data_IF_306459237191
#
_entry.id   IF_306459237191
#
_cell.length_a   1.000
_cell.length_b   1.000
_cell.length_c   1.000
_cell.angle_alpha   90.00
_cell.angle_beta   90.00
_cell.angle_gamma   90.00
#
_symmetry.space_group_name_H-M   'P 1'
#
loop_
_entity.id
_entity.type
_entity.pdbx_description
1 polymer ?
#
# COMPACT_ATOMS: atom_id res chain seq x y z
N UNK A 1 -2.12 -26.53 -25.01
CA UNK A 1 -2.51 -25.18 -24.96
C UNK A 1 -3.42 -24.58 -23.64
N UNK A 2 -4.00 -25.55 -23.28
CA UNK A 2 -5.21 -24.99 -22.23
C UNK A 2 -4.76 -25.07 -21.12
N UNK A 3 -3.71 -26.23 -20.67
CA UNK A 3 -3.29 -26.79 -19.18
C UNK A 3 -2.17 -25.23 -18.73
N UNK A 4 -1.76 -24.21 -19.15
CA UNK A 4 -0.68 -23.43 -18.93
C UNK A 4 -1.68 -22.40 -18.67
N UNK A 5 -2.47 -21.97 -19.02
CA UNK A 5 -3.24 -20.89 -18.64
C UNK A 5 -4.08 -20.98 -17.54
N UNK A 6 -4.67 -22.36 -16.76
CA UNK A 6 -5.05 -22.94 -15.92
C UNK A 6 -3.78 -23.06 -14.75
N UNK A 7 -2.74 -23.23 -15.31
CA UNK A 7 -1.89 -23.19 -13.97
C UNK A 7 -1.46 -21.67 -13.84
N UNK A 8 -1.28 -20.66 -14.36
CA UNK A 8 -1.02 -19.40 -14.29
C UNK A 8 -2.38 -18.62 -13.45
N UNK A 9 -3.14 -18.71 -13.84
CA UNK A 9 -4.18 -18.17 -12.90
C UNK A 9 -4.41 -19.02 -11.61
N UNK A 10 -4.32 -20.15 -11.23
CA UNK A 10 -3.99 -20.91 -10.19
C UNK A 10 -2.39 -20.35 -9.32
N UNK A 11 -1.60 -19.71 -9.96
CA UNK A 11 -0.55 -19.30 -9.30
C UNK A 11 -0.87 -17.75 -8.95
N UNK A 12 -1.72 -17.21 -9.40
CA UNK A 12 -1.41 -15.61 -9.63
C UNK A 12 -2.95 -15.19 -8.78
N UNK A 13 -3.72 -16.14 -8.60
CA UNK A 13 -4.71 -16.72 -7.70
C UNK A 13 -4.26 -16.56 -6.10
N UNK A 14 -3.37 -17.47 -5.95
CA UNK A 14 -2.80 -18.05 -4.54
C UNK A 14 -2.33 -16.90 -4.28
N UNK A 15 -0.83 -16.60 -5.17
CA UNK A 15 -0.03 -15.32 -4.87
C UNK A 15 -1.05 -13.45 -3.94
N UNK A 16 -2.20 -13.68 -4.38
CA UNK A 16 -3.10 -12.60 -3.94
C UNK A 16 -3.52 -12.44 -3.11
N UNK A 17 -4.35 -13.81 -2.75
CA UNK A 17 -4.60 -14.28 -1.24
C UNK A 17 -3.90 -14.44 -0.33
N UNK A 18 -2.31 -14.48 -0.64
CA UNK A 18 -1.70 -14.60 0.39
C UNK A 18 -1.26 -13.25 1.01
N UNK A 19 -0.80 -12.08 -0.04
CA UNK A 19 -0.98 -11.04 0.34
C UNK A 19 -1.45 -10.05 0.78
N UNK A 20 -2.83 -10.64 0.52
CA UNK A 20 -4.05 -9.79 1.42
C UNK A 20 -4.22 -10.37 3.00
N UNK A 21 -3.57 -11.96 2.91
CA UNK A 21 -3.66 -12.23 4.67
C UNK A 21 -2.01 -11.68 4.94
N UNK A 22 -1.26 -11.98 4.74
CA UNK A 22 0.01 -10.64 4.81
C UNK A 22 -0.65 -9.46 5.20
N UNK A 23 -1.05 -8.38 4.43
CA UNK A 23 -1.28 -7.09 4.73
C UNK A 23 -2.23 -7.12 5.84
N UNK A 24 -3.75 -8.20 5.95
CA UNK A 24 -4.44 -7.67 6.92
C UNK A 24 -3.33 -8.41 8.69
N UNK A 25 -2.76 -9.61 8.61
CA UNK A 25 -2.20 -9.96 9.71
C UNK A 25 -1.24 -8.14 10.65
N UNK A 26 -0.11 -7.89 9.11
CA UNK A 26 0.23 -6.94 9.59
C UNK A 26 -0.24 -5.49 10.43
N UNK A 27 -1.55 -5.38 9.50
CA UNK A 27 -2.29 -4.18 9.91
C UNK A 27 -2.75 -4.42 11.42
N UNK A 28 -2.98 -5.96 11.95
CA UNK A 28 -3.80 -6.15 13.27
C UNK A 28 -2.50 -6.21 14.37
N UNK A 29 -1.18 -6.42 13.46
CA UNK A 29 0.19 -6.85 14.60
C UNK A 29 0.39 -4.74 14.92
N UNK A 30 0.44 -4.04 13.89
CA UNK A 30 0.96 -2.85 13.98
C UNK A 30 -0.52 -1.96 15.13
N UNK A 31 -1.56 -2.32 14.97
CA UNK A 31 -3.02 -1.96 15.69
C UNK A 31 -2.40 -2.44 17.10
N UNK A 32 -2.03 -3.69 17.58
CA UNK A 32 -1.61 -4.10 18.82
C UNK A 32 -0.63 -3.27 19.54
N UNK A 33 0.85 -3.23 18.39
CA UNK A 33 1.58 -2.48 18.81
C UNK A 33 1.05 -1.24 19.14
N UNK A 34 0.62 -0.36 18.35
CA UNK A 34 -0.34 0.84 18.87
C UNK A 34 -0.65 0.89 20.33
N UNK A 35 -1.49 0.04 20.38
CA UNK A 35 -2.42 -0.13 21.60
C UNK A 35 -1.25 0.04 23.06
N UNK A 36 -0.45 -0.75 22.75
CA UNK A 36 0.48 -0.94 24.21
C UNK A 36 0.88 0.09 24.61
N UNK A 37 1.77 0.65 23.16
CA UNK A 37 2.32 1.78 23.29
C UNK A 37 1.83 3.51 23.57
N UNK A 38 0.56 3.44 24.05
CA UNK A 38 -0.32 3.81 24.02
C UNK A 38 -0.55 3.95 25.73
N UNK A 39 -0.89 2.74 25.85
CA UNK A 39 -0.78 2.42 27.24
C UNK A 39 -0.23 2.75 28.15
N UNK A 40 1.32 2.00 27.57
CA UNK A 40 2.66 2.80 28.27
C UNK A 40 2.53 4.54 28.32
N UNK A 41 2.38 4.77 27.04
CA UNK A 41 2.80 6.57 27.33
C UNK A 41 1.59 7.19 28.26
N UNK A 42 0.76 6.35 28.41
CA UNK A 42 -0.61 6.93 29.45
C UNK A 42 0.00 6.59 31.12
N UNK A 43 0.88 5.36 31.22
CA UNK A 43 1.11 4.89 32.77
C UNK A 43 2.25 5.89 33.15
N UNK A 44 3.02 6.25 32.04
CA UNK A 44 4.63 7.07 32.44
C UNK A 44 4.17 8.55 32.42
N UNK A 45 2.89 8.83 31.73
CA UNK A 45 2.67 10.30 31.94
C UNK A 45 1.83 10.52 33.41
N UNK A 46 1.19 9.35 33.87
CA UNK A 46 0.51 9.42 35.44
C UNK A 46 1.91 9.75 36.29
N UNK A 47 2.68 8.91 35.89
CA UNK A 47 3.66 8.51 37.11
C UNK A 47 4.67 10.16 37.08
N UNK A 48 5.01 10.37 35.96
CA UNK A 48 5.70 11.85 35.72
C UNK A 48 4.91 13.02 36.42
N UNK A 49 3.34 12.71 36.23
CA UNK A 49 2.58 13.64 37.33
C UNK A 49 3.17 13.52 38.90
N UNK A 50 2.64 12.38 39.06
CA UNK A 50 2.88 11.83 40.82
C UNK A 50 3.94 12.68 41.08
N UNK A 51 5.21 11.66 40.20
CA UNK A 51 6.55 12.49 40.91
C UNK A 51 6.96 14.33 40.92
N UNK A 52 6.05 14.87 40.03
CA UNK A 52 6.32 16.08 39.88
C UNK A 52 5.68 16.77 41.14
N UNK A 53 4.52 16.09 41.58
CA UNK A 53 3.83 16.78 42.84
C UNK A 53 4.50 16.29 43.87
N UNK A 54 4.90 15.22 44.31
CA UNK A 54 5.84 15.24 45.27
C UNK A 54 6.82 16.09 45.49
N UNK A 55 7.67 16.29 44.60
CA UNK A 55 9.00 17.09 44.26
C UNK A 55 8.47 18.28 44.66
N UNK A 56 7.75 19.41 43.97
CA UNK A 56 6.87 20.40 44.58
C UNK A 56 6.22 20.50 45.81
N UNK A 57 5.61 19.63 46.59
CA UNK A 57 5.41 19.15 48.18
C UNK A 57 6.72 19.39 49.15
N UNK A 58 7.72 18.67 48.59
CA UNK A 58 8.86 18.30 49.27
C UNK A 58 9.20 19.62 49.13
N UNK A 59 9.41 20.38 47.92
CA UNK A 59 9.90 21.78 47.83
C UNK A 59 9.89 22.94 48.79
N UNK A 60 8.11 22.31 48.66
CA UNK A 60 7.26 23.71 49.77
C UNK A 60 7.67 23.55 51.06
N UNK A 61 7.70 22.16 51.44
CA UNK A 61 7.89 21.77 52.71
C UNK A 61 9.72 22.14 53.61
N UNK A 62 10.12 22.52 52.67
CA UNK A 62 11.71 22.82 53.02
C UNK A 62 11.48 24.38 52.87
N UNK A 63 10.57 25.17 52.45
CA UNK A 63 10.68 26.51 52.20
C UNK A 63 9.98 27.04 53.57
N UNK A 64 8.84 26.20 53.25
CA UNK A 64 8.01 26.54 55.12
C UNK A 64 9.04 26.16 56.14
N UNK A 65 9.54 25.65 56.52
CA UNK A 65 10.59 24.86 57.34
C UNK A 65 12.19 26.10 57.65
N UNK A 66 12.35 26.57 56.22
CA UNK A 66 13.68 27.45 56.24
C UNK A 66 12.60 28.82 56.53
N UNK A 67 11.60 28.90 56.77
CA UNK A 67 10.70 30.56 56.66
C UNK A 67 10.91 30.18 58.81
N UNK A 68 10.27 29.45 59.04
CA UNK A 68 10.14 29.00 60.37
C UNK A 68 11.05 28.59 61.13
N UNK A 69 11.81 28.38 60.83
CA UNK A 69 12.88 27.47 62.21
C UNK A 69 14.63 28.16 61.74
N UNK A 70 14.72 29.06 60.73
CA UNK A 70 16.26 29.68 59.86
C UNK A 70 17.08 28.74 59.77
N UNK A 71 16.50 27.36 59.99
CA UNK A 71 17.87 25.67 59.55
C UNK A 71 16.97 25.22 58.40
N UNK A 72 18.21 24.49 57.98
CA UNK A 72 17.97 23.27 57.07
C UNK A 72 17.11 22.34 57.41
N UNK A 73 15.60 21.65 56.61
CA UNK A 73 15.64 20.33 57.00
C UNK A 73 16.34 19.22 56.50
N UNK A 74 17.19 18.70 56.93
CA UNK A 74 18.73 17.33 56.26
C UNK A 74 17.49 16.38 55.70
N UNK A 75 17.06 16.27 56.79
CA UNK A 75 16.16 14.66 55.88
C UNK A 75 15.02 15.01 55.08
N UNK A 76 13.82 16.41 54.98
CA UNK A 76 13.40 16.59 54.27
C UNK A 76 13.86 17.05 52.30
N UNK A 77 15.81 18.05 53.05
CA UNK A 77 16.22 17.98 51.64
C UNK A 77 16.66 16.71 50.69
N UNK A 78 17.11 15.83 51.64
CA UNK A 78 17.63 14.23 51.06
C UNK A 78 16.06 13.95 49.78
N UNK A 79 15.13 13.98 51.05
CA UNK A 79 14.34 12.73 49.93
C UNK A 79 13.50 13.93 48.83
N UNK A 80 13.71 15.78 49.01
CA UNK A 80 13.30 16.25 47.93
C UNK A 80 14.44 16.48 47.18
N UNK A 81 15.53 15.98 46.94
CA UNK A 81 16.94 15.58 46.25
C UNK A 81 16.68 14.44 45.36
N UNK A 82 15.81 13.64 46.26
CA UNK A 82 15.71 12.09 45.36
C UNK A 82 14.44 12.13 44.55
N UNK A 83 13.38 12.36 45.07
CA UNK A 83 12.27 13.01 44.24
C UNK A 83 12.93 13.87 43.23
N UNK A 84 13.50 15.08 43.07
CA UNK A 84 14.61 15.42 41.89
C UNK A 84 14.78 14.49 41.02
N UNK A 85 15.71 13.80 41.48
CA UNK A 85 16.60 12.71 40.73
C UNK A 85 15.47 11.97 39.81
N UNK A 86 14.56 11.75 40.64
CA UNK A 86 13.53 10.51 40.21
C UNK A 86 12.62 11.17 38.89
N UNK A 87 12.18 12.49 39.30
CA UNK A 87 11.56 13.46 38.46
C UNK A 87 12.23 13.78 36.81
N UNK A 88 13.42 13.54 36.63
CA UNK A 88 14.55 13.81 36.07
C UNK A 88 14.25 12.55 35.02
N UNK A 89 14.42 11.13 35.59
CA UNK A 89 14.44 10.02 35.01
C UNK A 89 13.25 9.70 34.29
N UNK A 90 12.34 9.88 35.08
CA UNK A 90 10.77 10.03 34.58
C UNK A 90 10.71 10.79 33.41
N UNK A 91 10.95 11.88 32.94
CA UNK A 91 10.71 12.98 32.05
C UNK A 91 11.40 12.00 30.75
N UNK A 92 12.50 11.42 31.04
CA UNK A 92 13.39 11.15 29.63
C UNK A 92 12.80 9.51 29.41
N UNK A 93 12.22 9.06 30.43
CA UNK A 93 11.62 7.39 30.09
C UNK A 93 9.99 8.59 29.12
N UNK A 94 9.54 9.40 29.79
CA UNK A 94 8.04 9.77 28.83
C UNK A 94 8.47 10.30 27.57
N UNK A 95 9.55 10.95 27.26
CA UNK A 95 10.00 11.39 25.69
C UNK A 95 9.63 10.40 25.27
N UNK A 96 11.05 8.99 25.25
CA UNK A 96 11.03 7.41 25.36
C UNK A 96 9.83 7.38 24.41
N UNK A 97 8.58 7.13 25.79
CA UNK A 97 7.40 6.47 25.42
C UNK A 97 6.34 7.25 24.53
N UNK A 98 6.90 8.74 24.27
CA UNK A 98 5.86 9.49 23.03
C UNK A 98 6.20 9.22 21.56
N UNK A 99 8.33 9.19 21.32
CA UNK A 99 8.98 8.65 20.58
C UNK A 99 8.16 7.16 19.51
N UNK A 100 8.13 6.50 20.89
CA UNK A 100 7.52 5.07 20.31
C UNK A 100 6.30 4.78 19.82
N UNK A 101 5.13 5.96 20.72
CA UNK A 101 4.03 5.76 20.35
C UNK A 101 3.93 6.48 18.91
N UNK A 102 4.67 7.95 18.49
CA UNK A 102 4.86 8.19 17.56
C UNK A 102 5.09 7.12 16.11
N UNK A 103 6.13 6.80 16.73
CA UNK A 103 6.32 5.17 15.41
C UNK A 103 5.30 4.21 15.12
N UNK A 104 4.80 4.09 16.15
CA UNK A 104 3.48 3.06 16.40
C UNK A 104 2.13 3.48 15.63
N UNK A 105 2.35 4.58 15.88
CA UNK A 105 1.41 5.27 15.29
C UNK A 105 1.66 5.22 13.39
N UNK A 106 2.88 6.26 13.04
CA UNK A 106 3.20 5.80 11.53
C UNK A 106 3.12 4.44 11.64
N UNK A 107 3.40 3.45 12.28
CA UNK A 107 3.52 2.09 11.05
C UNK A 107 2.09 1.85 11.08
N UNK A 108 1.11 1.89 11.79
CA UNK A 108 -0.39 1.39 11.70
C UNK A 108 -0.73 1.78 10.88
N UNK A 109 -0.82 3.61 10.53
CA UNK A 109 -1.54 4.02 9.32
C UNK A 109 -0.73 3.31 8.37
N UNK A 110 0.73 3.22 8.06
CA UNK A 110 1.08 2.43 6.77
C UNK A 110 0.71 1.36 6.54
N UNK A 111 0.54 0.05 7.24
CA UNK A 111 -0.08 -0.93 7.25
C UNK A 111 -2.05 -0.74 6.90
N UNK A 112 -2.08 0.16 7.70
CA UNK A 112 -3.75 0.46 7.05
C UNK A 112 -3.79 0.86 5.36
N UNK A 113 -2.84 1.63 5.39
CA UNK A 113 -3.13 2.14 3.84
C UNK A 113 -2.49 0.93 2.80
N UNK A 114 -1.88 0.16 2.87
CA UNK A 114 -1.17 -0.75 2.27
C UNK A 114 -1.96 -2.36 2.18
N UNK A 115 -2.81 -2.11 3.41
CA UNK A 115 -3.96 -3.03 3.68
C UNK A 115 -5.40 -2.51 2.38
N UNK A 116 -5.32 -1.40 2.31
CA UNK A 116 -6.62 -0.76 1.46
C UNK A 116 -5.89 -0.96 -0.08
N UNK A 117 -4.94 -0.33 0.00
CA UNK A 117 -4.46 -0.52 -1.48
C UNK A 117 -4.52 -1.92 -2.24
N UNK A 118 -3.72 -3.26 -1.51
CA UNK A 118 -4.19 -4.23 -1.45
C UNK A 118 -5.98 -4.52 -2.27
N UNK A 119 -6.44 -4.28 -1.20
CA UNK A 119 -8.08 -4.44 -1.26
C UNK A 119 -8.53 -3.91 -2.56
N UNK A 120 -8.24 -2.95 -3.02
CA UNK A 120 -8.71 -2.17 -4.39
C UNK A 120 -8.06 -2.69 -5.64
N UNK A 121 -6.58 -3.04 -5.45
CA UNK A 121 -6.44 -4.00 -6.24
C UNK A 121 -7.01 -5.33 -6.46
N UNK A 122 -7.43 -6.15 -5.88
CA UNK A 122 -8.09 -6.64 -5.99
C UNK A 122 -9.34 -6.78 -6.35
N UNK A 123 -10.04 -5.94 -5.86
CA UNK A 123 -11.78 -6.05 -6.58
C UNK A 123 -11.51 -5.51 -8.02
N UNK A 124 -10.63 -4.02 -8.56
CA UNK A 124 -10.74 -4.08 -9.80
C UNK A 124 -10.11 -5.11 -11.34
N UNK A 125 -9.36 -6.26 -10.38
CA UNK A 125 -8.86 -6.86 -11.10
C UNK A 125 -9.36 -7.90 -12.02
N UNK A 126 -10.86 -8.64 -10.98
CA UNK A 126 -11.45 -9.11 -12.05
C UNK A 126 -12.06 -8.33 -13.10
N UNK A 127 -12.71 -6.95 -12.94
CA UNK A 127 -13.59 -6.34 -13.79
C UNK A 127 -12.95 -6.40 -14.91
N UNK A 128 -11.26 -5.86 -14.90
CA UNK A 128 -10.45 -5.69 -16.30
C UNK A 128 -10.27 -6.99 -17.06
N UNK A 129 -10.25 -8.04 -16.30
CA UNK A 129 -10.11 -9.42 -16.83
C UNK A 129 -11.25 -9.67 -17.82
N UNK A 130 -12.87 -9.55 -17.09
CA UNK A 130 -13.58 -9.10 -17.62
C UNK A 130 -14.24 -8.86 -18.81
N UNK A 131 -13.69 -7.02 -18.64
CA UNK A 131 -13.86 -6.50 -19.91
C UNK A 131 -12.42 -6.64 -21.08
N UNK A 132 -11.21 -7.14 -20.80
CA UNK A 132 -10.67 -7.72 -21.43
C UNK A 132 -10.99 -8.95 -22.39
N UNK A 133 -11.49 -9.62 -21.67
CA UNK A 133 -12.50 -11.07 -22.16
C UNK A 133 -13.55 -10.69 -23.50
N UNK A 134 -14.32 -10.00 -22.86
CA UNK A 134 -15.38 -9.11 -23.78
C UNK A 134 -14.44 -8.25 -24.93
N UNK A 135 -13.75 -7.66 -25.12
CA UNK A 135 -13.34 -6.90 -26.06
C UNK A 135 -12.66 -7.98 -27.10
N UNK A 136 -12.10 -8.83 -26.73
CA UNK A 136 -10.85 -10.37 -27.32
C UNK A 136 -12.12 -10.40 -27.70
N UNK A 137 -13.79 -11.10 -27.75
CA UNK A 137 -14.77 -11.06 -28.00
C UNK A 137 -15.34 -10.47 -29.60
N UNK A 138 -15.37 -9.36 -29.07
CA UNK A 138 -15.50 -8.32 -30.06
C UNK A 138 -14.48 -8.02 -31.01
N UNK A 139 -13.45 -8.30 -30.69
CA UNK A 139 -12.53 -8.09 -32.07
C UNK A 139 -12.60 -9.08 -32.92
N UNK A 140 -13.32 -10.85 -32.55
CA UNK A 140 -13.15 -11.32 -33.10
C UNK A 140 -13.93 -11.59 -33.84
N UNK A 141 -14.99 -11.21 -33.86
CA UNK A 141 -16.74 -10.91 -34.15
C UNK A 141 -16.10 -9.92 -35.24
N UNK A 142 -15.63 -8.55 -35.03
CA UNK A 142 -15.19 -7.74 -35.94
C UNK A 142 -14.53 -8.17 -37.03
N UNK A 143 -13.14 -9.27 -36.53
CA UNK A 143 -12.60 -9.87 -37.63
C UNK A 143 -13.01 -10.89 -38.92
N UNK A 144 -14.13 -11.19 -38.00
CA UNK A 144 -15.06 -12.47 -38.95
C UNK A 144 -15.53 -11.28 -39.81
N UNK A 145 -16.44 -10.47 -39.42
CA UNK A 145 -17.67 -9.34 -40.38
C UNK A 145 -16.40 -8.67 -41.64
N UNK A 146 -15.42 -8.73 -41.30
CA UNK A 146 -14.34 -7.90 -42.71
C UNK A 146 -13.89 -8.98 -43.20
N UNK A 147 -13.25 -9.91 -42.95
CA UNK A 147 -13.43 -10.93 -43.72
C UNK A 147 -14.81 -10.93 -44.61
N UNK A 148 -15.61 -11.22 -44.30
CA UNK A 148 -17.19 -11.70 -44.98
C UNK A 148 -17.07 -10.83 -45.76
N UNK A 149 -17.01 -9.35 -45.76
CA UNK A 149 -16.78 -8.44 -46.50
C UNK A 149 -16.05 -8.21 -47.58
N UNK A 150 -14.82 -8.53 -47.42
CA UNK A 150 -13.68 -8.69 -48.25
C UNK A 150 -13.94 -9.73 -49.24
N UNK A 151 -14.55 -10.79 -49.23
CA UNK A 151 -14.77 -11.90 -49.83
C UNK A 151 -16.32 -11.59 -50.69
N UNK A 152 -17.17 -10.59 -49.94
CA UNK A 152 -18.42 -10.75 -50.73
C UNK A 152 -17.43 -9.14 -51.98
N UNK A 153 -17.25 -8.59 -51.73
CA UNK A 153 -15.98 -7.24 -52.13
C UNK A 153 -15.31 -8.30 -53.41
N UNK A 154 -14.81 -9.17 -53.29
CA UNK A 154 -14.14 -9.70 -54.30
C UNK A 154 -15.10 -10.07 -55.05
N UNK A 155 -15.72 -11.36 -54.29
CA UNK A 155 -17.10 -11.77 -55.45
C UNK A 155 -18.00 -10.54 -56.50
N UNK A 156 -18.35 -9.40 -55.38
CA UNK A 156 -18.80 -8.24 -56.65
C UNK A 156 -17.72 -7.72 -57.72
N UNK A 157 -16.63 -8.08 -57.60
CA UNK A 157 -15.36 -7.10 -58.26
C UNK A 157 -15.12 -7.95 -59.67
N UNK A 158 -15.34 -9.60 -59.29
CA UNK A 158 -15.66 -10.59 -60.58
C UNK A 158 -16.70 -10.86 -61.30
N UNK A 159 -17.90 -10.71 -60.88
CA UNK A 159 -19.09 -10.73 -61.19
C UNK A 159 -19.11 -8.89 -62.33
N UNK A 160 -18.83 -7.85 -61.64
CA UNK A 160 -18.60 -6.47 -62.97
C UNK A 160 -17.34 -6.56 -64.04
N UNK A 161 -16.37 -7.78 -63.79
CA UNK A 161 -15.62 -7.93 -64.41
C UNK A 161 -15.52 -9.12 -65.62
N UNK A 162 -17.19 -9.72 -65.60
CA UNK A 162 -17.51 -11.01 -66.52
C UNK A 162 -18.84 -9.86 -67.13
N UNK A 163 -18.96 -9.15 -66.78
CA UNK A 163 -20.21 -8.08 -68.02
C UNK A 163 -19.16 -7.55 -68.94
N UNK A 164 -18.08 -7.22 -68.28
CA UNK A 164 -16.97 -6.41 -69.57
C UNK A 164 -15.72 -7.20 -69.98
N UNK A 165 -16.02 -7.50 -70.94
CA UNK A 165 -14.85 -8.68 -71.21
C UNK A 165 -13.94 -7.75 -72.21
N UNK A 166 -12.36 -7.57 -71.70
CA UNK A 166 -11.48 -7.21 -71.76
C UNK A 166 -10.25 -7.92 -70.82
N UNK A 167 -9.60 -8.44 -71.86
CA UNK A 167 -8.05 -9.39 -71.73
C UNK A 167 -7.18 -8.36 -71.08
N UNK A 168 -6.30 -8.56 -70.09
CA UNK A 168 -4.67 -8.94 -70.28
C UNK A 168 -4.58 -9.24 -69.30
N UNK A 169 -3.82 -10.56 -69.37
CA UNK A 169 -2.15 -11.25 -68.72
C UNK A 169 -2.21 -11.69 -67.26
N UNK A 170 -2.03 -13.35 -66.54
CA UNK A 170 -1.71 -13.50 -65.79
C UNK A 170 0.24 -13.24 -66.03
N UNK A 171 1.01 -12.92 -65.21
CA UNK A 171 1.96 -12.56 -64.63
C UNK A 171 1.90 -12.57 -63.18
N UNK A 172 2.55 -13.92 -62.78
CA UNK A 172 2.76 -14.46 -60.91
C UNK A 172 4.05 -13.58 -60.46
N UNK A 173 3.75 -12.95 -59.28
CA UNK A 173 4.99 -13.04 -58.09
C UNK A 173 4.56 -13.00 -56.91
N UNK A 174 4.01 -14.08 -56.10
CA UNK A 174 3.81 -14.22 -54.51
C UNK A 174 5.47 -13.80 -53.86
N UNK A 175 5.28 -13.16 -53.42
CA UNK A 175 6.35 -12.50 -52.55
C UNK A 175 5.93 -11.94 -50.81
N UNK A 176 5.73 -13.19 -50.23
CA UNK A 176 6.03 -13.17 -48.95
C UNK A 176 6.54 -11.76 -48.84
N UNK A 177 6.47 -10.99 -47.64
CA UNK A 177 7.76 -10.72 -46.63
C UNK A 177 6.77 -10.24 -45.48
N UNK A 178 6.69 -11.43 -44.80
CA UNK A 178 6.98 -11.22 -43.31
C UNK A 178 8.04 -10.47 -43.03
N UNK A 179 8.21 -9.80 -41.75
CA UNK A 179 9.26 -8.68 -40.96
C UNK A 179 9.46 -6.86 -41.63
N UNK A 180 9.04 -6.18 -41.04
CA UNK A 180 9.45 -5.74 -39.89
C UNK A 180 8.73 -5.13 -38.90
N UNK A 181 8.10 -5.61 -38.09
CA UNK A 181 7.09 -4.85 -36.91
C UNK A 181 8.40 -4.28 -35.80
N UNK A 182 8.72 -3.35 -35.98
CA UNK A 182 9.89 -2.75 -35.03
C UNK A 182 9.38 -1.78 -34.57
N UNK A 183 8.52 -2.39 -33.45
CA UNK A 183 8.04 -1.10 -32.10
C UNK A 183 9.31 -1.00 -31.03
N UNK A 184 10.17 -0.23 -31.41
CA UNK A 184 11.00 -0.10 -30.05
C UNK A 184 10.52 1.91 -29.61
N UNK A 185 9.95 1.75 -28.59
CA UNK A 185 9.91 2.96 -27.97
C UNK A 185 10.95 3.19 -27.59
N UNK A 186 11.06 5.21 -27.73
CA UNK A 186 12.20 5.54 -26.86
C UNK A 186 11.61 6.54 -26.89
N UNK A 187 10.92 7.70 -25.94
CA UNK A 187 11.87 8.93 -25.57
C UNK A 187 12.82 9.44 -25.39
N UNK A 188 12.99 10.24 -25.77
CA UNK A 188 14.22 11.09 -25.45
C UNK A 188 13.93 12.60 -24.90
N UNK A 189 14.63 12.97 -23.94
CA UNK A 189 14.90 13.53 -22.87
C UNK A 189 13.87 14.79 -22.81
#
# INVERSE_FOLDING_TARGET
>A
MAGLTKILFIIEATSRTTLLEENANDKRATKDKLNIAKSNQKLVCNEATKRKRLYATLKGKVAEFMEETGNEPTNIIKLRDDAKKDLKEIKTELEESKEKYSTAVENYKRAFHNNLAARYKEEKTPELKIEVKIQKKRFKITKGDIKKAKDEIRELKIKQNSSELLDVSDDDNNKDNNDILNNNGLFVD
#
